data_IF_281909565685
#
_entry.id   IF_281909565685
#
_cell.length_a   1.000
_cell.length_b   1.000
_cell.length_c   1.000
_cell.angle_alpha   90.00
_cell.angle_beta   90.00
_cell.angle_gamma   90.00
#
_symmetry.space_group_name_H-M   'P 1'
#
loop_
_entity.id
_entity.type
_entity.pdbx_description
1 polymer ?
#
# COMPACT_ATOMS: atom_id res chain seq x y z
N UNK A 1 -6.97 -48.36 -11.79
CA UNK A 1 -8.01 -46.71 -11.58
C UNK A 1 -7.53 -45.69 -11.16
N UNK A 2 -6.46 -45.36 -11.86
CA UNK A 2 -6.07 -43.92 -11.60
C UNK A 2 -7.20 -42.48 -11.60
N UNK A 3 -8.17 -42.66 -10.50
CA UNK A 3 -8.82 -42.03 -10.50
C UNK A 3 -8.51 -40.24 -10.54
N UNK A 4 -7.81 -39.61 -11.88
CA UNK A 4 -7.57 -38.44 -11.95
C UNK A 4 -8.66 -37.59 -12.28
N UNK A 5 -9.48 -37.27 -11.14
CA UNK A 5 -10.15 -36.06 -10.45
C UNK A 5 -9.07 -34.47 -10.55
N UNK A 6 -8.77 -34.53 -12.11
CA UNK A 6 -8.65 -32.99 -12.25
C UNK A 6 -9.79 -32.07 -12.14
N UNK A 7 -9.97 -31.37 -11.35
CA UNK A 7 -10.52 -30.65 -10.66
C UNK A 7 -10.55 -29.30 -11.84
N UNK A 8 -11.31 -29.30 -13.00
CA UNK A 8 -11.28 -28.20 -13.62
C UNK A 8 -12.16 -26.63 -13.43
N UNK A 9 -11.07 -26.15 -12.43
CA UNK A 9 -11.86 -24.82 -11.86
C UNK A 9 -12.37 -24.10 -12.86
N UNK A 10 -13.29 -23.69 -12.91
CA UNK A 10 -14.38 -22.82 -13.96
C UNK A 10 -13.85 -20.97 -13.81
N UNK A 11 -14.37 -20.75 -15.42
CA UNK A 11 -13.56 -19.61 -15.48
C UNK A 11 -14.21 -18.14 -14.72
N UNK A 12 -15.64 -18.83 -14.20
CA UNK A 12 -16.02 -18.07 -13.08
C UNK A 12 -16.13 -18.03 -11.73
N UNK A 13 -15.27 -19.04 -10.79
CA UNK A 13 -14.28 -19.21 -9.83
C UNK A 13 -12.81 -19.10 -10.07
N UNK A 14 -12.44 -18.68 -11.02
CA UNK A 14 -10.73 -17.80 -11.29
C UNK A 14 -11.13 -16.94 -11.40
N UNK A 15 -12.47 -15.90 -12.30
CA UNK A 15 -12.47 -14.80 -11.78
C UNK A 15 -12.54 -14.07 -10.48
N UNK A 16 -13.58 -15.09 -9.44
CA UNK A 16 -13.74 -14.68 -8.08
C UNK A 16 -13.01 -14.57 -7.48
N UNK A 17 -11.42 -15.76 -7.73
CA UNK A 17 -10.45 -15.71 -6.88
C UNK A 17 -9.57 -14.22 -7.12
N UNK A 18 -9.60 -14.31 -8.52
CA UNK A 18 -8.55 -13.01 -8.62
C UNK A 18 -9.49 -11.89 -7.83
N UNK A 19 -10.51 -11.27 -8.44
CA UNK A 19 -10.99 -9.95 -7.76
C UNK A 19 -11.26 -10.39 -6.12
N UNK A 20 -10.99 -11.27 -5.57
CA UNK A 20 -10.57 -11.39 -4.25
C UNK A 20 -9.25 -10.97 -3.95
N UNK A 21 -8.43 -11.39 -4.58
CA UNK A 21 -6.74 -11.47 -4.57
C UNK A 21 -6.34 -9.77 -4.37
N UNK A 22 -7.03 -9.32 -5.73
CA UNK A 22 -6.76 -8.19 -6.51
C UNK A 22 -7.03 -6.64 -5.38
N UNK A 23 -8.68 -7.23 -4.77
CA UNK A 23 -8.86 -5.96 -3.51
C UNK A 23 -8.40 -6.29 -2.44
N UNK A 24 -7.93 -7.64 -1.87
CA UNK A 24 -6.75 -7.50 -0.73
C UNK A 24 -5.59 -7.05 -1.08
N UNK A 25 -5.19 -6.80 -1.98
CA UNK A 25 -3.78 -6.18 -2.35
C UNK A 25 -3.89 -4.49 -2.62
N UNK A 26 -5.33 -3.99 -3.11
CA UNK A 26 -5.60 -2.58 -3.44
C UNK A 26 -6.27 -2.17 -1.94
N UNK A 27 -6.52 -2.89 -0.89
CA UNK A 27 -6.78 -2.37 0.29
C UNK A 27 -6.44 -2.43 1.70
N UNK A 28 -5.00 -3.35 1.19
CA UNK A 28 -3.49 -3.47 1.65
C UNK A 28 -2.80 -1.59 1.72
N UNK A 29 -2.59 -1.83 0.21
CA UNK A 29 -1.90 -0.41 -0.24
C UNK A 29 -2.71 0.87 0.33
N UNK A 30 -4.12 1.10 0.43
CA UNK A 30 -4.87 1.90 0.92
C UNK A 30 -4.90 2.24 2.60
N UNK A 31 -4.81 0.96 2.82
CA UNK A 31 -4.40 1.16 3.97
C UNK A 31 -3.37 1.45 5.32
N UNK A 32 -2.47 1.21 4.05
CA UNK A 32 -0.80 1.81 4.28
C UNK A 32 -0.56 3.12 4.36
N UNK A 33 -1.33 3.43 3.34
CA UNK A 33 -1.65 4.71 2.89
C UNK A 33 -2.29 6.17 3.80
N UNK A 34 -3.60 5.55 4.14
CA UNK A 34 -4.11 6.14 5.28
C UNK A 34 -3.14 6.22 6.68
N UNK A 35 -2.93 5.23 6.93
CA UNK A 35 -2.37 4.79 8.32
C UNK A 35 -1.09 5.75 8.37
N UNK A 36 -0.39 5.55 7.68
CA UNK A 36 1.04 6.35 7.46
C UNK A 36 1.10 7.97 7.74
N UNK A 37 0.20 8.12 6.52
CA UNK A 37 -0.37 9.67 6.64
C UNK A 37 -1.09 10.07 7.98
N UNK A 38 -1.99 9.35 8.57
CA UNK A 38 -2.21 9.63 9.87
C UNK A 38 -0.91 9.73 11.27
N UNK A 39 -0.06 8.82 11.12
CA UNK A 39 0.92 8.70 11.64
C UNK A 39 2.08 10.06 11.53
N UNK A 40 1.88 10.25 10.20
CA UNK A 40 3.31 11.69 9.99
C UNK A 40 2.29 12.83 10.37
N UNK A 41 0.71 12.91 10.07
CA UNK A 41 0.16 14.41 10.84
C UNK A 41 0.32 14.44 12.37
N UNK A 42 0.18 12.97 13.03
CA UNK A 42 0.53 13.64 14.44
C UNK A 42 1.84 13.84 14.72
N UNK A 43 3.09 13.29 14.05
CA UNK A 43 4.16 13.09 14.49
C UNK A 43 4.49 14.86 13.98
N UNK A 44 4.21 15.49 12.92
CA UNK A 44 4.35 16.49 12.81
C UNK A 44 3.16 17.65 13.30
N UNK A 45 2.55 16.87 14.24
CA UNK A 45 1.15 17.76 15.13
C UNK A 45 0.93 19.08 14.16
N UNK A 46 0.26 18.65 12.65
CA UNK A 46 0.15 19.43 11.97
C UNK A 46 -0.33 18.87 10.25
N UNK A 47 -0.86 19.24 9.28
CA UNK A 47 -1.64 19.07 7.80
C UNK A 47 -0.60 19.23 7.61
N UNK A 48 -0.32 17.64 6.98
CA UNK A 48 0.56 17.62 5.55
C UNK A 48 0.72 18.44 4.42
N UNK A 49 1.45 18.87 4.00
CA UNK A 49 1.74 19.17 2.93
C UNK A 49 0.95 18.29 1.28
N UNK A 50 0.42 19.22 0.66
CA UNK A 50 -0.54 18.84 -0.77
C UNK A 50 0.38 17.96 -1.29
N UNK A 51 1.27 18.34 -1.84
CA UNK A 51 2.31 17.09 -2.68
C UNK A 51 3.04 15.80 -1.51
N UNK A 52 2.85 15.77 -0.72
CA UNK A 52 2.41 15.23 0.66
C UNK A 52 1.73 13.87 0.31
N UNK A 53 0.39 14.53 0.48
CA UNK A 53 -0.69 13.97 0.63
C UNK A 53 -0.89 13.27 -1.19
N UNK A 54 -0.44 14.04 -1.93
CA UNK A 54 -1.23 13.29 -2.91
C UNK A 54 0.24 12.35 -3.48
N UNK A 55 1.22 12.31 -3.06
CA UNK A 55 2.74 11.43 -3.10
C UNK A 55 2.12 10.29 -2.18
N UNK A 56 1.42 10.13 -1.41
CA UNK A 56 1.03 9.28 0.00
C UNK A 56 -0.17 8.36 -1.13
N UNK A 57 -1.02 8.90 -1.53
CA UNK A 57 -2.36 8.50 -2.08
C UNK A 57 -1.97 7.50 -3.19
N UNK A 58 -0.95 7.89 -4.19
CA UNK A 58 -0.38 7.23 -5.48
C UNK A 58 0.95 5.99 -5.14
N UNK A 59 1.39 6.56 -3.91
CA UNK A 59 2.90 5.69 -3.48
C UNK A 59 2.89 4.27 -3.85
N UNK A 60 3.38 2.94 -4.43
CA UNK A 60 3.39 1.90 -4.51
C UNK A 60 3.23 1.04 -3.20
N UNK A 61 3.64 -0.20 -2.97
CA UNK A 61 3.61 -0.46 -1.88
C UNK A 61 5.19 -1.00 -1.42
N UNK A 62 5.96 -0.41 -2.02
CA UNK A 62 7.40 -0.65 -2.22
C UNK A 62 7.45 1.12 -1.23
N UNK A 63 6.98 1.67 -1.93
CA UNK A 63 7.85 2.96 -1.25
C UNK A 63 6.64 3.40 0.77
N UNK A 64 5.64 2.86 0.28
CA UNK A 64 4.79 2.50 1.56
C UNK A 64 5.27 2.19 2.80
N UNK A 65 6.70 0.32 2.18
CA UNK A 65 7.29 -0.25 2.80
C UNK A 65 8.38 1.05 3.42
N UNK A 66 9.22 1.77 2.58
CA UNK A 66 9.51 2.66 2.83
C UNK A 66 9.36 3.24 4.17
N UNK A 67 8.16 4.36 3.98
CA UNK A 67 7.94 5.07 5.36
C UNK A 67 7.81 4.29 6.01
N UNK A 68 7.15 3.07 6.35
CA UNK A 68 6.94 2.35 7.37
C UNK A 68 8.23 2.03 8.26
N UNK A 69 9.60 1.54 7.76
CA UNK A 69 10.51 1.31 8.03
C UNK A 69 11.21 2.51 8.89
N UNK A 70 10.80 3.84 8.12
CA UNK A 70 11.65 4.81 8.41
C UNK A 70 10.81 5.51 9.29
N UNK A 71 9.78 5.15 9.96
CA UNK A 71 8.76 5.93 10.43
C UNK A 71 9.04 7.05 11.61
N UNK A 72 9.49 6.00 12.18
CA UNK A 72 10.20 7.27 13.72
C UNK A 72 11.70 7.70 13.36
N UNK A 73 12.36 7.71 12.42
CA UNK A 73 13.70 8.20 12.47
C UNK A 73 13.34 9.52 10.94
N UNK A 74 12.40 9.55 10.51
CA UNK A 74 12.08 11.01 9.98
C UNK A 74 11.89 12.15 10.73
N UNK A 75 12.57 12.63 10.45
CA UNK A 75 12.80 14.31 11.33
C UNK A 75 12.09 15.40 10.83
N UNK A 76 12.13 15.65 9.37
CA UNK A 76 11.36 16.80 8.82
C UNK A 76 10.55 16.12 7.56
N UNK A 77 9.67 16.96 6.76
CA UNK A 77 8.96 16.61 5.85
C UNK A 77 9.76 16.22 4.47
N UNK A 78 10.72 17.01 4.16
CA UNK A 78 11.60 16.96 3.19
C UNK A 78 12.46 15.48 3.33
N UNK A 79 12.59 14.42 4.38
CA UNK A 79 12.85 12.61 4.62
C UNK A 79 11.86 12.35 3.81
N UNK A 80 10.26 12.48 4.29
CA UNK A 80 9.13 12.04 3.77
C UNK A 80 9.29 11.99 1.67
N UNK A 81 9.54 13.33 1.38
CA UNK A 81 9.80 13.49 -0.60
C UNK A 81 10.76 12.47 -0.33
N UNK A 82 12.27 12.62 -0.03
CA UNK A 82 13.65 11.48 -0.07
C UNK A 82 12.78 10.11 -0.24
N UNK A 83 11.94 9.77 1.09
CA UNK A 83 11.66 8.18 1.02
C UNK A 83 10.41 7.77 -0.29
N UNK A 84 9.55 9.35 -0.98
CA UNK A 84 8.81 8.89 -2.02
C UNK A 84 9.30 9.10 -3.26
N UNK A 85 10.45 9.16 -3.62
CA UNK A 85 10.63 9.83 -4.42
C UNK A 85 10.62 8.79 -5.59
N UNK A 86 10.64 8.23 -6.67
CA UNK A 86 11.20 7.08 -7.48
C UNK A 86 12.64 7.66 -8.39
N UNK A 87 12.94 6.80 -8.10
CA UNK A 87 14.72 6.67 -8.77
C UNK A 87 14.46 6.91 -10.02
#
# INVERSE_FOLDING_TARGET
>A
LTGGGEIVESTAERLRKEGREEGRKEGRKEGMAKTFTSQLKKKFSGELPEDIKQSMEKADKEDLIKIRDNIFNIEDIDDVRELLKEE
#
